data_IF_656629334006
#
_entry.id   IF_656629334006
#
_cell.length_a   1.000
_cell.length_b   1.000
_cell.length_c   1.000
_cell.angle_alpha   90.00
_cell.angle_beta   90.00
_cell.angle_gamma   90.00
#
_symmetry.space_group_name_H-M   'P 1'
#
loop_
_entity.id
_entity.type
_entity.pdbx_description
1 polymer ?
#
# COMPACT_ATOMS: atom_id res chain seq x y z
N UNK A 1 8.94 45.40 19.56
CA UNK A 1 7.90 45.31 18.48
C UNK A 1 7.32 44.40 19.87
N UNK A 2 6.04 44.54 20.18
CA UNK A 2 5.48 44.01 21.63
C UNK A 2 4.46 42.96 20.70
N UNK A 3 4.77 41.85 21.88
CA UNK A 3 3.65 40.97 21.23
C UNK A 3 2.67 40.80 22.60
N UNK A 4 1.39 40.63 21.79
CA UNK A 4 0.13 40.85 22.16
C UNK A 4 -0.27 39.84 23.03
N UNK A 5 -0.82 39.68 24.06
CA UNK A 5 -0.75 38.64 25.11
C UNK A 5 -2.67 37.72 24.71
N UNK A 6 -2.78 38.05 23.46
CA UNK A 6 -4.08 37.95 22.73
C UNK A 6 -3.88 36.85 21.68
N UNK A 7 -2.44 36.73 21.35
CA UNK A 7 -2.13 35.97 20.09
C UNK A 7 -2.87 34.62 20.56
N UNK A 8 -3.66 33.62 20.57
CA UNK A 8 -4.43 32.55 20.17
C UNK A 8 -3.60 31.91 19.33
N UNK A 9 -1.97 31.63 19.89
CA UNK A 9 -1.16 30.77 19.33
C UNK A 9 -2.58 29.28 19.15
N UNK A 10 -2.75 29.15 18.12
CA UNK A 10 -3.72 28.16 17.68
C UNK A 10 -2.80 27.28 18.02
N UNK A 11 -2.97 26.05 19.03
CA UNK A 11 -1.97 25.43 18.90
C UNK A 11 -2.19 23.95 17.81
N UNK A 12 -1.64 24.31 16.67
CA UNK A 12 -1.36 22.98 15.84
C UNK A 12 -1.53 22.09 15.85
N UNK A 13 -2.43 21.14 15.46
CA UNK A 13 -2.64 19.69 16.54
C UNK A 13 -0.83 19.47 16.20
N UNK A 14 -0.52 18.74 16.59
CA UNK A 14 0.43 17.94 16.50
C UNK A 14 0.45 17.12 15.25
N UNK A 15 1.39 17.58 14.25
CA UNK A 15 1.78 16.95 13.31
C UNK A 15 2.74 15.58 13.58
N UNK A 16 2.02 14.82 13.77
CA UNK A 16 2.85 13.40 13.63
C UNK A 16 3.94 12.82 12.23
N UNK A 17 5.05 13.02 12.57
CA UNK A 17 5.86 13.29 11.19
C UNK A 17 5.98 11.76 10.70
N UNK A 18 6.41 11.29 9.48
CA UNK A 18 6.91 10.31 9.07
C UNK A 18 8.05 10.07 8.06
N UNK A 19 8.28 8.88 7.63
CA UNK A 19 9.14 8.42 6.91
C UNK A 19 9.24 7.14 6.42
N UNK A 20 9.31 7.07 5.25
CA UNK A 20 9.29 5.60 4.29
C UNK A 20 10.60 5.59 3.39
N UNK A 21 11.06 4.53 3.50
CA UNK A 21 12.61 4.07 2.35
C UNK A 21 11.87 3.11 1.54
N UNK A 22 12.01 3.11 0.12
CA UNK A 22 11.83 2.04 -0.67
C UNK A 22 12.45 1.33 -1.02
N UNK A 23 12.32 0.52 -1.94
CA UNK A 23 13.66 -0.33 -2.35
C UNK A 23 14.19 -0.39 -3.11
N UNK A 24 13.85 0.80 -4.04
CA UNK A 24 14.43 1.40 -5.43
C UNK A 24 15.41 2.13 -4.74
N UNK A 25 15.16 3.05 -3.49
CA UNK A 25 16.48 3.67 -2.75
C UNK A 25 15.78 5.00 -3.21
N UNK A 26 14.41 4.93 -3.43
CA UNK A 26 13.88 6.50 -2.89
C UNK A 26 12.93 6.48 -1.92
N UNK A 27 12.37 7.49 -1.40
CA UNK A 27 11.74 8.06 0.27
C UNK A 27 10.99 9.16 0.18
N UNK A 28 9.90 9.17 0.99
CA UNK A 28 9.04 10.11 1.66
C UNK A 28 9.47 10.60 2.77
N UNK A 29 8.51 11.94 2.89
CA UNK A 29 9.00 12.12 4.52
C UNK A 29 7.60 12.93 4.59
N UNK A 30 6.70 12.92 5.48
CA UNK A 30 5.55 14.11 5.18
C UNK A 30 4.99 13.98 6.78
N UNK A 31 3.74 13.90 7.12
CA UNK A 31 2.95 14.37 8.22
C UNK A 31 1.42 13.04 8.07
N UNK A 32 1.48 12.56 9.34
CA UNK A 32 0.27 11.75 9.39
C UNK A 32 -1.44 12.32 9.24
N UNK A 33 -2.07 11.84 8.27
CA UNK A 33 -3.98 12.71 8.55
C UNK A 33 -4.33 11.53 8.66
N UNK A 34 -5.67 11.44 8.93
CA UNK A 34 -6.52 10.70 8.57
C UNK A 34 -7.82 10.73 8.24
N UNK A 35 -8.73 10.16 7.17
CA UNK A 35 -9.15 10.30 6.28
C UNK A 35 -10.31 9.52 6.20
N UNK A 36 -11.66 9.30 5.27
CA UNK A 36 -12.39 8.49 5.25
C UNK A 36 -12.28 7.96 3.87
N UNK A 37 -12.16 6.50 3.42
CA UNK A 37 -11.61 6.07 2.25
C UNK A 37 -13.52 5.38 1.63
N UNK A 38 -13.83 5.33 0.24
CA UNK A 38 -14.87 4.91 -0.32
C UNK A 38 -14.56 3.90 -1.23
N UNK A 39 -14.88 2.79 -1.39
CA UNK A 39 -14.76 1.52 -1.84
C UNK A 39 -16.16 1.05 -2.48
N UNK A 40 -16.52 1.19 -3.92
CA UNK A 40 -17.86 1.15 -4.28
C UNK A 40 -18.95 2.05 -3.26
N UNK A 41 -19.86 1.17 -2.97
CA UNK A 41 -20.73 1.68 -1.80
C UNK A 41 -20.58 1.37 -0.45
N UNK A 42 -18.90 0.88 0.00
CA UNK A 42 -18.70 1.08 1.22
C UNK A 42 -17.32 1.78 2.14
N UNK A 43 -18.21 2.86 2.75
CA UNK A 43 -17.37 3.85 3.43
C UNK A 43 -16.96 3.59 5.03
N UNK A 44 -15.22 3.38 4.95
CA UNK A 44 -13.98 3.38 6.00
C UNK A 44 -14.07 4.67 6.35
N UNK A 45 -14.24 4.98 7.59
CA UNK A 45 -13.84 6.10 8.41
C UNK A 45 -12.61 5.86 8.81
N UNK A 46 -11.70 7.00 9.63
CA UNK A 46 -10.60 7.13 10.18
C UNK A 46 -9.25 6.23 9.74
N UNK A 47 -9.37 6.34 8.57
CA UNK A 47 -8.14 5.78 7.35
C UNK A 47 -7.16 6.33 7.80
N UNK A 48 -5.65 6.19 8.25
CA UNK A 48 -4.50 7.22 8.37
C UNK A 48 -4.01 6.84 7.27
N UNK A 49 -3.51 7.99 6.64
CA UNK A 49 -2.52 8.12 5.11
C UNK A 49 -1.50 9.29 5.24
N UNK A 50 -0.76 8.96 4.65
CA UNK A 50 0.00 9.73 4.70
C UNK A 50 0.30 11.59 3.64
N UNK A 51 0.41 12.37 3.96
CA UNK A 51 0.39 13.39 3.50
C UNK A 51 1.91 13.84 3.30
N UNK A 52 2.54 13.56 2.18
CA UNK A 52 3.66 13.83 2.01
C UNK A 52 4.50 15.04 1.64
N UNK A 53 5.42 16.11 2.29
CA UNK A 53 5.98 17.18 1.99
C UNK A 53 7.30 16.93 1.13
N UNK A 54 7.89 15.96 0.93
CA UNK A 54 9.30 15.87 0.67
C UNK A 54 9.20 14.20 -0.09
N UNK A 55 9.44 14.29 -1.12
CA UNK A 55 9.63 13.04 -2.18
C UNK A 55 11.12 13.21 -2.74
N UNK A 56 11.66 12.12 -2.61
CA UNK A 56 13.10 11.69 -3.11
C UNK A 56 12.86 10.66 -4.22
N UNK A 57 13.89 10.89 -5.13
CA UNK A 57 13.66 9.74 -6.42
C UNK A 57 12.89 9.38 -7.81
N UNK A 58 12.27 8.30 -7.19
CA UNK A 58 11.94 7.93 -8.94
C UNK A 58 9.94 8.15 -9.34
N UNK A 59 9.22 8.98 -8.18
CA UNK A 59 7.98 9.03 -8.38
C UNK A 59 7.12 10.45 -8.67
N UNK A 60 8.55 10.45 -9.88
CA UNK A 60 7.76 11.61 -10.67
C UNK A 60 6.16 11.08 -11.36
N UNK A 61 5.63 12.24 -11.55
CA UNK A 61 3.99 12.34 -12.22
C UNK A 61 3.19 11.05 -11.17
N UNK A 62 3.47 10.48 -9.94
CA UNK A 62 2.20 10.14 -9.11
C UNK A 62 2.11 11.31 -8.06
N UNK A 63 0.70 11.41 -8.29
CA UNK A 63 0.07 12.01 -6.90
C UNK A 63 0.33 11.46 -5.61
N UNK A 64 0.13 10.48 -5.52
CA UNK A 64 0.46 9.53 -4.23
C UNK A 64 0.71 8.71 -4.46
N UNK A 65 1.26 7.16 -3.37
CA UNK A 65 1.60 6.25 -3.35
C UNK A 65 0.68 5.64 -2.79
N UNK A 66 0.34 4.34 -3.27
CA UNK A 66 -0.58 3.12 -1.96
C UNK A 66 0.47 2.36 -1.14
N UNK A 67 0.31 2.12 -0.72
CA UNK A 67 1.08 1.45 -0.13
C UNK A 67 0.12 -0.41 0.51
N UNK A 68 0.85 -1.01 -0.44
CA UNK A 68 0.20 -2.50 -0.10
C UNK A 68 0.60 -3.54 0.47
N UNK A 69 1.77 -3.26 1.80
CA UNK A 69 2.75 -4.28 2.22
C UNK A 69 1.99 -4.63 3.77
N UNK A 70 2.56 -5.68 3.93
CA UNK A 70 2.05 -6.26 5.33
C UNK A 70 2.36 -5.20 6.48
N UNK A 71 2.62 -4.38 6.67
CA UNK A 71 2.05 -3.17 7.67
C UNK A 71 1.00 -3.11 8.31
N UNK A 72 0.67 -2.38 9.92
CA UNK A 72 -0.22 -1.90 9.98
C UNK A 72 -1.04 -0.98 10.01
N UNK A 73 -0.22 0.08 9.53
CA UNK A 73 -0.41 1.14 8.33
C UNK A 73 -0.83 1.15 7.20
N UNK A 74 -0.60 -0.21 6.61
CA UNK A 74 -0.47 -0.50 5.29
C UNK A 74 -2.09 -0.26 4.69
N UNK A 75 -2.76 0.19 3.55
CA UNK A 75 -4.05 -0.16 3.14
C UNK A 75 -4.63 -1.68 3.84
N UNK A 76 -4.26 -3.03 3.21
CA UNK A 76 -4.92 -3.93 3.70
C UNK A 76 -5.04 -4.17 4.82
N UNK A 77 -3.82 -3.63 5.97
CA UNK A 77 -4.59 -3.57 7.11
C UNK A 77 -5.62 -2.69 7.94
N UNK A 78 -5.00 -1.34 7.23
CA UNK A 78 -6.22 -0.77 7.85
C UNK A 78 -8.02 -1.02 7.41
N UNK A 79 -8.07 -1.64 6.36
CA UNK A 79 -9.28 -1.58 5.90
C UNK A 79 -9.71 -3.44 6.09
N UNK A 80 -8.55 -3.59 6.67
CA UNK A 80 -8.76 -5.42 6.80
C UNK A 80 -9.78 -5.97 7.87
N UNK A 81 -10.31 -5.21 9.08
CA UNK A 81 -11.70 -5.50 9.54
C UNK A 81 -12.74 -5.46 8.68
N UNK A 82 -13.10 -4.61 7.49
CA UNK A 82 -14.45 -4.61 6.90
C UNK A 82 -14.20 -5.62 5.82
N UNK A 83 -12.67 -6.13 4.91
CA UNK A 83 -12.24 -6.82 3.78
C UNK A 83 -11.68 -7.92 3.87
N UNK A 84 -11.88 -8.21 5.14
CA UNK A 84 -11.11 -9.73 5.92
C UNK A 84 -9.34 -9.47 5.55
N UNK A 85 -8.83 -8.54 5.23
CA UNK A 85 -7.13 -8.45 5.05
C UNK A 85 -7.00 -9.20 3.93
N UNK A 86 -8.09 -9.62 2.90
CA UNK A 86 -7.28 -9.99 1.12
C UNK A 86 -7.69 -9.10 0.73
N UNK A 87 -6.65 -9.27 -0.59
CA UNK A 87 -6.81 -8.16 -1.96
C UNK A 87 -6.09 -9.35 -2.95
N UNK A 88 -6.67 -8.33 -4.46
CA UNK A 88 -5.94 -9.01 -5.17
C UNK A 88 -5.52 -8.11 -6.19
N UNK A 89 -4.41 -8.26 -7.37
CA UNK A 89 -4.43 -7.44 -8.61
C UNK A 89 -4.39 -8.23 -9.87
N UNK A 90 -4.66 -7.46 -10.97
CA UNK A 90 -4.11 -7.89 -12.13
C UNK A 90 -3.52 -6.79 -12.97
N UNK A 91 -1.96 -6.86 -13.05
CA UNK A 91 -1.46 -5.95 -13.69
C UNK A 91 -1.45 -5.78 -14.95
N UNK A 92 -1.72 -4.74 -15.70
CA UNK A 92 -1.89 -4.82 -17.57
C UNK A 92 -0.19 -4.83 -18.42
N UNK A 93 0.26 -5.38 -18.93
CA UNK A 93 1.09 -5.09 -19.81
C UNK A 93 1.20 -3.32 -20.32
N UNK A 94 2.20 -2.59 -19.70
CA UNK A 94 2.77 -1.31 -20.35
C UNK A 94 2.91 -1.44 -21.30
N UNK A 95 3.94 -2.35 -22.02
CA UNK A 95 4.78 -2.01 -23.03
C UNK A 95 3.46 -2.36 -24.45
N UNK A 96 2.38 -3.25 -24.18
CA UNK A 96 1.88 -3.96 -24.60
C UNK A 96 0.92 -3.22 -26.04
N UNK A 97 1.42 -2.26 -25.91
CA UNK A 97 1.09 -0.81 -27.38
C UNK A 97 -0.21 -0.71 -27.44
N UNK A 98 -1.67 -1.80 -26.54
CA UNK A 98 -2.69 -1.26 -26.24
C UNK A 98 -3.09 -0.44 -25.57
N UNK A 99 -3.90 0.60 -25.96
CA UNK A 99 -4.81 1.63 -25.70
C UNK A 99 -5.56 1.59 -24.44
N UNK A 100 -6.23 -0.21 -23.97
CA UNK A 100 -7.29 -0.20 -23.16
C UNK A 100 -6.76 -1.35 -22.42
N UNK A 101 -5.72 -1.03 -21.97
CA UNK A 101 -5.17 -2.48 -21.03
C UNK A 101 -5.51 -1.38 -19.56
N UNK A 102 -6.36 -1.36 -19.08
CA UNK A 102 -6.54 -1.51 -17.33
C UNK A 102 -6.14 -2.43 -16.06
N UNK A 103 -5.03 -1.64 -15.45
CA UNK A 103 -4.97 -2.60 -13.87
C UNK A 103 -5.78 -2.44 -13.34
N UNK A 104 -6.25 -3.93 -12.35
CA UNK A 104 -7.49 -3.83 -11.19
C UNK A 104 -6.82 -4.18 -9.88
N UNK A 105 -7.01 -3.55 -9.18
CA UNK A 105 -7.13 -3.90 -7.54
C UNK A 105 -8.41 -4.27 -7.15
N UNK A 106 -8.65 -5.15 -6.41
CA UNK A 106 -10.06 -5.77 -5.57
C UNK A 106 -9.52 -6.20 -3.90
N UNK A 107 -10.05 -5.70 -3.47
CA UNK A 107 -10.22 -5.93 -1.98
C UNK A 107 -11.64 -6.77 -1.39
N UNK A 108 -11.43 -7.70 -0.31
CA UNK A 108 -12.57 -8.40 0.49
C UNK A 108 -12.80 -9.84 -0.58
N UNK A 109 -13.80 -10.73 -0.48
CA UNK A 109 -13.90 -11.61 -1.01
C UNK A 109 -14.16 -11.95 -2.44
N UNK A 110 -14.64 -10.53 -3.31
CA UNK A 110 -14.39 -10.73 -4.29
C UNK A 110 -13.05 -10.49 -5.03
N UNK A 111 -12.19 -10.81 -4.46
CA UNK A 111 -10.35 -10.83 -4.25
C UNK A 111 -9.77 -12.35 -4.77
N UNK A 112 -10.86 -13.16 -4.53
CA UNK A 112 -10.80 -15.02 -4.29
C UNK A 112 -11.16 -15.05 -5.64
N UNK A 113 -9.91 -15.81 -6.37
CA UNK A 113 -10.30 -16.13 -7.85
C UNK A 113 -11.43 -17.53 -7.94
N UNK A 114 -12.20 -17.16 -8.86
CA UNK A 114 -13.72 -17.90 -8.93
C UNK A 114 -13.59 -18.54 -10.19
N UNK A 115 -13.34 -20.01 -10.35
CA UNK A 115 -13.68 -20.78 -8.91
C UNK A 115 -12.32 -21.05 -8.24
N UNK A 116 -12.33 -21.17 -7.26
CA UNK A 116 -11.27 -21.62 -6.47
C UNK A 116 -10.24 -22.55 -7.38
N UNK A 117 -10.54 -23.50 -8.35
CA UNK A 117 -9.88 -24.59 -8.79
C UNK A 117 -8.68 -23.70 -10.04
N UNK A 118 -9.03 -22.38 -9.95
CA UNK A 118 -7.82 -21.51 -10.54
C UNK A 118 -6.79 -21.28 -10.21
N UNK A 119 -6.87 -21.23 -9.10
CA UNK A 119 -5.48 -20.73 -8.08
C UNK A 119 -4.51 -21.31 -7.40
N UNK A 120 -3.45 -21.27 -7.19
CA UNK A 120 -2.50 -22.29 -6.72
C UNK A 120 -2.04 -21.14 -5.52
N UNK A 121 -2.13 -22.10 -4.28
CA UNK A 121 -1.69 -21.41 -2.63
C UNK A 121 -0.30 -21.80 -2.58
N UNK A 122 0.38 -21.15 -1.72
CA UNK A 122 1.57 -21.35 -0.98
C UNK A 122 1.53 -20.65 0.19
N UNK A 123 2.02 -21.04 1.23
CA UNK A 123 2.02 -20.76 2.25
C UNK A 123 2.92 -19.17 2.62
N UNK A 124 2.49 -18.39 2.96
CA UNK A 124 2.91 -16.83 3.08
C UNK A 124 4.05 -17.25 4.53
N UNK A 125 5.30 -16.68 4.16
CA UNK A 125 6.44 -16.73 5.63
C UNK A 125 6.30 -15.34 5.66
N UNK A 126 7.18 -14.81 7.19
CA UNK A 126 7.20 -13.62 7.59
C UNK A 126 8.80 -13.37 7.77
N UNK A 127 9.16 -12.22 7.15
CA UNK A 127 10.61 -12.05 7.33
C UNK A 127 10.84 -11.25 8.91
N UNK A 128 11.65 -11.47 9.82
CA UNK A 128 11.81 -10.64 11.12
C UNK A 128 12.35 -9.48 10.99
N UNK A 129 13.66 -9.60 9.51
CA UNK A 129 13.87 -8.25 9.35
C UNK A 129 13.37 -7.04 8.52
N UNK A 130 12.66 -8.01 7.63
CA UNK A 130 12.23 -7.15 6.69
C UNK A 130 10.18 -7.71 6.70
N UNK A 131 9.43 -7.02 7.88
CA UNK A 131 8.38 -7.52 8.04
C UNK A 131 7.13 -7.05 7.52
N UNK A 132 7.49 -6.01 6.17
CA UNK A 132 6.56 -5.38 5.69
C UNK A 132 6.53 -5.56 4.20
N UNK A 133 7.54 -6.78 3.83
CA UNK A 133 6.68 -7.47 2.50
C UNK A 133 6.36 -9.05 2.81
N UNK A 134 5.96 -9.11 1.55
CA UNK A 134 4.63 -10.59 1.08
C UNK A 134 6.39 -11.90 0.90
N UNK A 135 6.21 -12.92 1.45
CA UNK A 135 7.02 -13.71 1.56
C UNK A 135 6.79 -15.04 0.98
N UNK A 136 7.22 -16.10 0.53
CA UNK A 136 6.90 -17.73 -0.41
C UNK A 136 8.40 -18.70 -0.02
N UNK A 137 7.80 -19.33 0.81
CA UNK A 137 9.59 -19.97 0.55
C UNK A 137 9.14 -20.62 -1.13
N UNK A 138 10.62 -20.31 -1.16
CA UNK A 138 10.79 -21.08 -2.75
C UNK A 138 11.58 -22.29 -2.56
N UNK A 139 11.43 -23.50 -2.79
CA UNK A 139 12.42 -25.08 -2.74
C UNK A 139 13.08 -25.58 -3.77
N UNK A 140 12.61 -24.53 -5.00
CA UNK A 140 13.68 -25.08 -6.18
C UNK A 140 13.05 -24.34 -7.65
N UNK A 141 14.31 -23.91 -8.60
CA UNK A 141 13.58 -23.30 -9.59
C UNK A 141 14.06 -24.69 -10.87
N UNK A 142 13.12 -24.96 -11.54
CA UNK A 142 13.57 -25.70 -13.19
C UNK A 142 13.14 -24.84 -14.60
N UNK A 143 14.29 -25.87 -15.35
CA UNK A 143 14.19 -25.07 -16.72
C UNK A 143 14.54 -26.15 -17.04
N UNK A 144 12.74 -26.02 -18.33
CA UNK A 144 13.06 -26.86 -19.27
C UNK A 144 12.60 -28.40 -19.09
N UNK A 145 12.36 -28.74 -17.89
CA UNK A 145 11.76 -30.01 -17.06
C UNK A 145 12.93 -30.16 -16.18
N UNK A 146 14.22 -29.74 -16.11
CA UNK A 146 15.49 -29.59 -15.47
C UNK A 146 15.45 -29.11 -14.40
N UNK A 147 15.31 -29.87 -12.99
CA UNK A 147 16.15 -28.80 -11.82
C UNK A 147 17.58 -29.01 -11.61
N UNK A 148 18.21 -27.84 -11.07
CA UNK A 148 19.57 -27.61 -10.65
C UNK A 148 19.57 -28.41 -9.25
#
# INVERSE_FOLDING_TARGET
MSANRNDKVLLQAPFVPYQVSYGDGSSTMGDFSTENLTFGRTSIGRVTLGSDHDNEGLFVGAASLLGLGHANLSLPSQVGRIFGGRFSYCLSDSQAGSTSSSSTHIFGDAALPAPYRAAVFAPMVANPKLGTLYYVQLVGISMGGRSR
#
